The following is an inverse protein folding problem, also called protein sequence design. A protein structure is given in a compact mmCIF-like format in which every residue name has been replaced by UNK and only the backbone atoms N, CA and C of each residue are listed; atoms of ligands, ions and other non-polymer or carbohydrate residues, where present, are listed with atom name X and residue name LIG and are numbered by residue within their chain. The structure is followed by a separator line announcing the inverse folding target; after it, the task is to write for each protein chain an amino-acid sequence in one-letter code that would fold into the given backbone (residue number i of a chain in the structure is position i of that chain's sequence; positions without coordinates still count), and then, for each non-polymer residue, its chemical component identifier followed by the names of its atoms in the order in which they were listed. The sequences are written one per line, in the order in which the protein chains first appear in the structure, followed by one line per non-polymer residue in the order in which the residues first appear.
data_IF_804834501388
#
_entry.id   IF_804834501388
#
_cell.length_a   1.000
_cell.length_b   1.000
_cell.length_c   1.000
_cell.angle_alpha   90.00
_cell.angle_beta   90.00
_cell.angle_gamma   90.00
#
_symmetry.space_group_name_H-M   'P 1'
#
loop_
_entity.id
_entity.type
_entity.pdbx_description
1 polymer ?
#
# COMPACT_ATOMS: atom_id res chain seq x y z
N UNK A 1 -13.59 -31.41 14.36
CA UNK A 1 -13.84 -30.39 14.28
C UNK A 1 -12.94 -30.34 12.71
N UNK A 2 -13.56 -29.51 11.56
CA UNK A 2 -13.21 -28.92 10.36
C UNK A 2 -12.19 -27.42 10.75
N UNK A 3 -10.70 -27.63 10.78
CA UNK A 3 -10.35 -26.21 11.09
C UNK A 3 -10.80 -24.73 10.24
N UNK A 4 -10.71 -23.89 10.92
CA UNK A 4 -11.37 -22.88 10.04
C UNK A 4 -10.35 -22.32 8.81
N UNK A 5 -11.09 -22.01 7.66
CA UNK A 5 -10.29 -21.60 6.49
C UNK A 5 -10.51 -20.12 6.16
N UNK A 6 -9.59 -19.56 6.07
CA UNK A 6 -9.10 -18.18 6.34
C UNK A 6 -9.39 -17.74 4.87
N UNK A 7 -9.53 -16.93 4.37
CA UNK A 7 -9.45 -16.35 2.80
C UNK A 7 -8.40 -15.88 2.73
N UNK A 8 -8.12 -14.39 4.25
CA UNK A 8 -6.39 -14.09 3.99
C UNK A 8 -6.12 -14.53 5.87
N UNK A 9 -4.69 -14.71 5.59
CA UNK A 9 -3.85 -15.02 7.23
C UNK A 9 -2.67 -13.77 7.13
N UNK A 10 -2.56 -12.94 7.74
CA UNK A 10 -1.82 -11.28 8.30
C UNK A 10 -0.60 -12.55 9.10
N UNK A 11 0.28 -12.51 9.01
CA UNK A 11 1.28 -12.80 9.91
C UNK A 11 1.91 -11.26 10.53
N UNK A 12 2.18 -10.86 11.37
CA UNK A 12 2.70 -9.51 12.00
C UNK A 12 3.67 -9.64 13.08
N UNK A 13 4.69 -9.05 12.93
CA UNK A 13 5.87 -8.97 14.41
C UNK A 13 5.14 -7.79 15.23
N UNK A 14 5.35 -8.20 16.43
CA UNK A 14 4.87 -7.14 17.57
C UNK A 14 5.75 -5.69 17.39
N UNK A 15 6.95 -5.50 17.04
CA UNK A 15 7.39 -4.60 16.41
C UNK A 15 6.75 -3.61 15.37
N UNK A 16 5.65 -4.27 14.46
CA UNK A 16 4.96 -3.82 13.34
C UNK A 16 3.47 -3.40 13.63
N UNK A 17 3.40 -3.97 14.82
CA UNK A 17 2.10 -3.76 15.68
C UNK A 17 1.71 -2.87 16.37
N UNK A 18 2.78 -2.71 17.11
CA UNK A 18 2.60 -1.86 18.45
C UNK A 18 3.99 -0.95 17.80
N UNK A 19 4.35 0.15 18.15
CA UNK A 19 5.41 1.05 18.58
C UNK A 19 6.19 0.50 19.66
N UNK A 20 7.42 0.18 19.43
CA UNK A 20 8.61 -0.57 19.93
C UNK A 20 9.70 0.28 20.27
N UNK A 21 9.52 1.17 20.18
CA UNK A 21 10.64 2.45 19.58
C UNK A 21 11.70 2.70 21.22
N UNK A 22 10.79 2.92 22.10
CA UNK A 22 11.52 2.91 23.16
C UNK A 22 11.57 1.61 24.09
N UNK A 23 11.47 0.58 23.75
CA UNK A 23 11.55 -0.62 24.04
C UNK A 23 13.10 -1.00 23.53
N UNK A 24 13.24 -0.36 22.09
CA UNK A 24 14.84 -1.07 21.45
C UNK A 24 15.13 -0.08 21.86
N UNK A 25 15.49 0.66 22.41
CA UNK A 25 16.46 1.95 23.02
C UNK A 25 16.99 1.98 24.52
N UNK A 26 15.90 0.79 25.63
CA UNK A 26 16.38 0.60 26.60
C UNK A 26 17.77 -0.81 26.24
N UNK A 27 16.86 -1.68 25.24
CA UNK A 27 17.41 -3.11 25.05
C UNK A 27 18.83 -2.88 24.74
N UNK A 28 18.91 -2.15 23.73
CA UNK A 28 20.11 -1.40 23.17
C UNK A 28 20.72 -0.58 23.82
N UNK A 29 21.00 -0.08 24.81
CA UNK A 29 21.80 1.21 25.68
C UNK A 29 21.68 -0.19 27.14
N UNK A 30 20.67 -0.34 28.06
CA UNK A 30 21.04 -1.17 29.11
C UNK A 30 21.42 -2.86 29.38
N UNK A 31 20.77 -3.31 27.82
CA UNK A 31 20.70 -4.55 27.82
C UNK A 31 19.49 -5.26 28.19
N UNK A 32 20.22 -6.93 28.14
CA UNK A 32 18.63 -7.37 28.37
C UNK A 32 17.89 -7.78 30.04
N UNK A 33 19.11 -7.65 30.93
CA UNK A 33 18.28 -7.90 32.14
C UNK A 33 17.32 -6.23 32.51
N UNK A 34 17.22 -5.50 32.07
CA UNK A 34 17.19 -3.79 32.26
C UNK A 34 15.33 -3.74 31.48
N UNK A 35 15.67 -4.19 30.23
CA UNK A 35 14.48 -4.44 29.79
C UNK A 35 13.73 -5.30 29.96
N UNK A 36 13.96 -6.35 30.57
CA UNK A 36 13.41 -7.66 30.95
C UNK A 36 12.29 -6.87 32.64
N UNK A 37 13.55 -6.06 33.60
CA UNK A 37 12.55 -5.25 34.46
C UNK A 37 11.61 -3.96 33.75
N UNK A 38 11.81 -3.66 33.07
CA UNK A 38 10.84 -2.66 32.29
C UNK A 38 9.62 -2.99 31.68
N UNK A 39 9.61 -4.08 31.38
CA UNK A 39 8.62 -4.84 31.18
C UNK A 39 7.66 -5.35 32.13
N UNK A 40 8.40 -6.01 33.06
CA UNK A 40 7.71 -6.13 34.32
C UNK A 40 6.85 -5.17 34.78
N UNK A 41 7.36 -3.95 34.87
CA UNK A 41 6.84 -2.90 35.76
C UNK A 41 5.94 -2.03 35.11
N UNK A 42 5.85 -2.28 33.26
CA UNK A 42 5.32 -1.98 32.55
C UNK A 42 3.98 -2.73 32.09
N UNK A 43 3.95 -4.35 32.80
CA UNK A 43 2.94 -4.94 32.47
C UNK A 43 1.61 -4.59 31.53
N UNK A 44 1.01 -3.73 32.20
CA UNK A 44 -0.80 -3.32 32.60
C UNK A 44 -0.29 -1.87 31.78
N UNK A 45 0.40 -1.44 30.85
CA UNK A 45 1.09 0.14 30.63
C UNK A 45 0.54 -0.52 28.87
N UNK A 46 -0.12 -0.23 28.17
CA UNK A 46 -0.81 -0.32 26.65
C UNK A 46 0.39 -0.43 25.55
N UNK A 47 1.49 -1.20 24.98
CA UNK A 47 2.09 0.20 23.91
C UNK A 47 1.19 0.60 22.93
N UNK A 48 2.03 1.90 22.48
CA UNK A 48 1.25 2.48 21.48
C UNK A 48 0.80 1.80 20.57
N UNK A 49 -0.07 2.12 19.53
CA UNK A 49 0.00 1.34 18.50
C UNK A 49 0.98 2.33 17.13
N UNK A 50 1.66 0.59 16.65
CA UNK A 50 2.65 0.61 15.18
C UNK A 50 1.81 1.16 14.00
N UNK A 51 2.43 1.05 13.02
CA UNK A 51 2.00 1.53 11.97
C UNK A 51 1.27 0.30 10.85
N UNK A 52 1.56 -1.01 11.29
CA UNK A 52 0.51 -2.29 11.15
C UNK A 52 -0.56 -2.10 12.04
N UNK A 53 -1.32 -1.63 12.61
CA UNK A 53 -2.52 -1.40 13.82
C UNK A 53 -3.44 -1.29 13.17
N UNK A 54 -3.60 0.02 12.47
CA UNK A 54 -4.68 0.64 11.14
C UNK A 54 -5.05 -0.73 10.37
N UNK A 55 -3.92 -1.48 9.60
CA UNK A 55 -4.79 -2.18 8.70
C UNK A 55 -4.91 -3.67 9.63
N UNK A 56 -4.47 -4.04 10.39
CA UNK A 56 -5.19 -5.19 11.59
C UNK A 56 -6.37 -4.96 11.77
N UNK A 57 -6.86 -3.79 12.73
CA UNK A 57 -7.45 -3.49 13.09
C UNK A 57 -8.80 -3.41 12.36
N UNK A 58 -8.18 -3.31 10.67
CA UNK A 58 -9.80 -3.01 9.87
C UNK A 58 -9.81 -4.18 9.36
N UNK A 59 -8.88 -4.81 9.17
CA UNK A 59 -9.23 -6.32 8.41
C UNK A 59 -9.74 -7.01 9.20
N UNK A 60 -9.49 -7.06 10.99
CA UNK A 60 -10.41 -7.78 11.74
C UNK A 60 -11.66 -7.00 12.11
N UNK A 61 -11.75 -6.13 11.95
CA UNK A 61 -13.53 -5.69 11.80
C UNK A 61 -14.35 -6.29 10.70
N UNK A 62 -13.77 -7.01 9.28
CA UNK A 62 -14.29 -7.75 8.42
C UNK A 62 -15.02 -8.82 8.93
N UNK A 63 -14.57 -9.10 9.92
CA UNK A 63 -14.39 -10.55 10.72
C UNK A 63 -16.31 -10.68 11.32
N UNK A 64 -16.51 -9.45 11.80
CA UNK A 64 -17.76 -8.91 12.48
C UNK A 64 -19.14 -8.47 11.43
N UNK A 65 -18.41 -7.88 10.49
CA UNK A 65 -19.96 -8.03 9.33
C UNK A 65 -19.76 -9.22 8.62
N UNK A 66 -18.62 -9.61 8.40
CA UNK A 66 -19.24 -11.08 7.50
C UNK A 66 -19.79 -12.53 8.88
N UNK A 67 -19.55 -11.73 10.14
CA UNK A 67 -20.40 -12.86 10.74
C UNK A 67 -19.48 -14.21 10.96
N UNK A 68 -18.33 -14.38 10.00
CA UNK A 68 -17.84 -15.56 9.65
C UNK A 68 -16.17 -15.02 10.08
N UNK A 69 -15.05 -15.54 10.38
CA UNK A 69 -13.74 -15.72 10.46
C UNK A 69 -13.17 -15.83 9.25
N UNK A 70 -13.29 -14.97 8.37
CA UNK A 70 -12.53 -14.82 6.86
C UNK A 70 -11.48 -14.20 7.07
N UNK A 71 -10.81 -13.30 7.80
CA UNK A 71 -9.58 -13.00 8.83
C UNK A 71 -9.10 -13.70 9.62
N UNK A 72 -7.47 -14.21 9.58
CA UNK A 72 -6.62 -14.39 10.71
C UNK A 72 -5.76 -13.51 10.80
N UNK A 73 -5.26 -12.87 12.17
CA UNK A 73 -4.18 -12.59 12.37
C UNK A 73 -3.44 -13.03 13.39
N UNK A 74 -1.84 -13.67 12.79
CA UNK A 74 -1.15 -14.52 13.93
C UNK A 74 -0.02 -13.57 13.92
N UNK A 75 0.27 -13.17 15.80
CA UNK A 75 1.39 -12.25 16.02
C UNK A 75 2.16 -13.14 15.75
N UNK A 76 3.52 -12.95 15.51
CA UNK A 76 4.68 -13.74 15.67
C UNK A 76 5.92 -12.64 15.92
N UNK A 77 6.66 -13.18 16.79
CA UNK A 77 7.99 -12.16 17.73
C UNK A 77 8.84 -13.11 18.14
N UNK A 78 9.46 -12.68 17.82
CA UNK A 78 11.19 -12.94 17.95
C UNK A 78 11.56 -13.06 20.30
N UNK A 79 10.45 -11.91 20.32
CA UNK A 79 10.67 -11.89 21.90
C UNK A 79 10.38 -13.40 22.93
N UNK A 80 11.18 -13.56 24.10
CA UNK A 80 10.53 -14.36 25.00
C UNK A 80 9.06 -14.42 25.66
N UNK A 81 8.57 -15.31 25.61
CA UNK A 81 7.37 -15.27 26.60
C UNK A 81 7.02 -14.29 27.67
N UNK A 82 8.10 -14.30 28.37
CA UNK A 82 7.69 -13.06 29.53
C UNK A 82 7.42 -11.88 29.42
N UNK A 83 8.88 -11.40 28.32
CA UNK A 83 8.48 -10.08 27.20
C UNK A 83 7.41 -10.28 26.61
N UNK A 84 6.64 -11.00 26.49
CA UNK A 84 5.20 -11.50 25.28
C UNK A 84 4.37 -10.64 26.04
N UNK A 85 4.41 -11.06 27.49
CA UNK A 85 2.79 -10.62 28.06
C UNK A 85 2.89 -9.41 27.97
N UNK A 86 4.13 -8.37 28.10
CA UNK A 86 3.14 -6.98 27.66
C UNK A 86 2.30 -6.78 26.19
N UNK A 87 2.40 -7.29 25.69
CA UNK A 87 2.01 -7.34 23.39
C UNK A 87 0.88 -8.15 23.68
N UNK A 88 0.82 -9.10 24.61
CA UNK A 88 -0.49 -10.02 25.00
C UNK A 88 -2.05 -8.77 25.48
N UNK A 89 -0.99 -8.52 26.71
CA UNK A 89 -1.94 -7.07 27.33
C UNK A 89 -2.58 -6.06 26.80
N UNK A 90 -1.43 -5.59 25.67
CA UNK A 90 -2.03 -4.61 24.90
C UNK A 90 -2.50 -4.57 23.70
N UNK A 91 -2.72 -6.32 23.47
CA UNK A 91 -3.30 -6.96 22.55
C UNK A 91 -5.26 -6.80 22.79
N UNK A 92 -5.22 -6.97 24.13
CA UNK A 92 -6.50 -7.30 25.25
C UNK A 92 -7.48 -5.76 25.29
N UNK A 93 -6.56 -4.53 25.42
CA UNK A 93 -6.62 -3.33 25.59
C UNK A 93 -7.09 -2.71 24.47
N UNK A 94 -6.65 -2.66 23.81
CA UNK A 94 -7.14 -2.78 22.17
C UNK A 94 -8.78 -3.85 21.74
N UNK A 95 -8.40 -4.71 22.21
CA UNK A 95 -9.68 -5.86 21.95
C UNK A 95 -9.28 -5.96 20.88
N UNK A 96 -8.47 -6.74 20.10
CA UNK A 96 -8.08 -7.76 18.50
C UNK A 96 -8.36 -8.81 18.97
N UNK A 97 -9.36 -9.14 17.95
CA UNK A 97 -9.36 -10.72 18.43
C UNK A 97 -8.03 -11.25 17.59
N UNK A 98 -6.93 -11.65 18.24
CA UNK A 98 -6.06 -12.18 17.89
C UNK A 98 -5.66 -13.53 18.16
N UNK A 99 -6.16 -14.88 17.47
CA UNK A 99 -6.44 -15.33 18.54
C UNK A 99 -5.12 -16.70 18.61
N UNK A 100 -3.91 -16.11 17.80
CA UNK A 100 -2.95 -17.19 17.60
C UNK A 100 -1.71 -16.09 17.35
N UNK A 101 -0.36 -16.55 18.47
CA UNK A 101 0.24 -15.91 19.04
C UNK A 101 1.21 -16.64 19.41
N UNK A 102 2.92 -16.88 18.38
CA UNK A 102 3.94 -17.11 18.43
C UNK A 102 5.17 -16.49 19.22
N UNK A 103 5.62 -16.95 20.24
CA UNK A 103 6.85 -16.35 20.70
C UNK A 103 8.29 -17.31 19.94
N UNK A 104 9.18 -17.47 19.71
CA UNK A 104 10.22 -17.64 19.08
C UNK A 104 11.33 -17.73 19.88
N UNK A 105 11.33 -16.77 21.16
CA UNK A 105 12.84 -16.52 21.94
C UNK A 105 13.85 -16.32 21.11
N UNK A 106 13.83 -15.92 19.80
CA UNK A 106 15.13 -15.07 19.42
C UNK A 106 15.26 -15.79 18.01
N UNK A 107 14.82 -16.90 17.95
CA UNK A 107 14.94 -17.51 16.67
C UNK A 107 14.03 -16.92 15.28
N UNK A 108 14.45 -17.12 13.93
CA UNK A 108 14.22 -16.61 12.94
C UNK A 108 12.71 -16.86 12.68
N UNK A 109 11.72 -16.00 12.68
CA UNK A 109 10.05 -15.55 12.62
C UNK A 109 9.90 -16.44 11.03
N UNK A 110 10.59 -16.07 10.16
CA UNK A 110 10.64 -16.25 8.86
C UNK A 110 10.14 -17.55 8.38
N UNK A 111 10.99 -18.89 9.32
CA UNK A 111 10.53 -20.13 8.83
C UNK A 111 9.43 -20.42 9.16
N UNK A 112 8.49 -19.77 10.01
CA UNK A 112 6.67 -20.54 10.60
C UNK A 112 5.76 -20.08 9.67
N UNK A 113 6.49 -19.19 8.76
CA UNK A 113 5.26 -18.23 7.80
C UNK A 113 4.34 -19.30 6.99
N UNK A 114 5.03 -20.29 6.15
CA UNK A 114 4.20 -21.06 5.07
C UNK A 114 3.71 -22.56 6.07
N UNK A 115 4.20 -22.51 7.44
CA UNK A 115 2.93 -23.51 8.36
C UNK A 115 2.11 -23.10 9.02
N UNK A 116 1.86 -21.50 8.76
CA UNK A 116 0.74 -20.07 9.15
C UNK A 116 -0.14 -20.29 7.75
N UNK A 117 0.33 -21.16 7.18
CA UNK A 117 -0.33 -19.84 5.69
C UNK A 117 -0.23 -18.92 5.29
N UNK A 118 0.83 -17.89 6.25
CA UNK A 118 0.65 -16.65 5.49
C UNK A 118 0.54 -16.01 4.04
N UNK A 119 -0.45 -15.16 4.41
CA UNK A 119 -0.83 -14.43 2.81
C UNK A 119 0.47 -13.35 2.76
N UNK A 120 0.43 -12.51 4.00
CA UNK A 120 1.08 -11.45 3.96
C UNK A 120 1.56 -11.30 5.67
N UNK A 121 2.91 -11.18 4.65
CA UNK A 121 3.67 -10.64 6.68
C UNK A 121 4.03 -9.40 6.69
N UNK A 122 3.82 -8.36 7.63
CA UNK A 122 4.57 -7.31 8.11
C UNK A 122 5.60 -7.29 9.23
N UNK A 123 6.27 -6.60 9.32
CA UNK A 123 7.46 -6.83 9.95
C UNK A 123 8.22 -5.05 10.42
N UNK A 124 8.96 -4.80 11.42
CA UNK A 124 9.87 -3.53 10.97
C UNK A 124 10.99 -3.58 10.97
N UNK A 125 11.40 -5.11 11.04
CA UNK A 125 12.69 -5.49 10.53
C UNK A 125 12.96 -6.18 9.12
N UNK A 126 13.87 -5.18 8.44
CA UNK A 126 14.04 -5.28 7.18
C UNK A 126 14.87 -6.26 6.78
N UNK A 127 15.67 -7.08 7.29
CA UNK A 127 15.90 -8.57 6.58
C UNK A 127 15.17 -9.76 7.18
N UNK A 128 14.16 -9.53 7.62
CA UNK A 128 13.30 -10.45 7.42
C UNK A 128 12.26 -10.48 6.51
N UNK A 129 11.76 -9.00 5.51
CA UNK A 129 11.34 -8.60 4.84
C UNK A 129 12.59 -9.40 3.53
N UNK A 130 13.68 -8.60 3.61
CA UNK A 130 14.54 -8.97 2.53
C UNK A 130 14.57 -10.83 2.19
N UNK A 131 14.21 -11.69 3.01
CA UNK A 131 14.79 -13.36 3.53
C UNK A 131 13.20 -13.56 2.99
N UNK A 132 12.62 -13.00 3.04
CA UNK A 132 10.78 -14.12 2.46
C UNK A 132 10.83 -13.26 1.09
N UNK A 133 11.01 -12.28 1.01
CA UNK A 133 11.04 -11.93 -0.96
C UNK A 133 12.27 -12.44 -1.71
N UNK A 134 13.86 -13.06 -0.96
CA UNK A 134 14.88 -13.47 -1.39
C UNK A 134 15.02 -14.77 -1.89
N UNK A 135 13.81 -14.98 -1.34
CA UNK A 135 13.04 -16.99 -1.57
C UNK A 135 12.92 -17.21 -3.05
N UNK A 136 12.29 -15.76 -3.60
CA UNK A 136 11.86 -15.80 -4.83
C UNK A 136 12.61 -15.56 -6.12
N UNK A 137 13.46 -16.74 -6.18
CA UNK A 137 14.43 -16.85 -7.56
C UNK A 137 13.48 -17.17 -8.61
N UNK A 138 13.39 -16.29 -9.71
CA UNK A 138 13.35 -16.01 -10.95
C UNK A 138 11.49 -17.19 -11.30
N UNK A 139 10.86 -16.74 -11.85
CA UNK A 139 9.64 -16.87 -13.18
C UNK A 139 8.49 -17.38 -12.17
N UNK A 140 8.26 -17.24 -11.02
CA UNK A 140 7.06 -17.46 -10.92
C UNK A 140 6.74 -17.22 -8.97
N UNK A 141 6.17 -15.75 -8.81
CA UNK A 141 5.68 -15.61 -7.75
C UNK A 141 4.59 -16.44 -6.88
N UNK A 142 5.04 -17.36 -6.09
CA UNK A 142 4.12 -18.43 -5.67
C UNK A 142 3.63 -18.14 -4.02
N UNK A 143 4.75 -17.20 -3.53
CA UNK A 143 5.50 -16.68 -2.26
C UNK A 143 4.48 -15.72 -1.28
N UNK A 144 4.85 -15.72 0.17
CA UNK A 144 4.02 -14.71 0.83
C UNK A 144 4.34 -13.43 0.39
N UNK A 145 3.56 -12.50 0.43
CA UNK A 145 3.73 -11.28 0.16
C UNK A 145 4.00 -10.42 1.62
N UNK A 146 5.21 -9.80 1.50
CA UNK A 146 6.10 -9.26 2.45
C UNK A 146 6.38 -7.52 2.32
N UNK A 147 6.24 -6.59 3.67
CA UNK A 147 6.60 -6.00 3.61
C UNK A 147 7.32 -4.73 4.97
N UNK A 148 8.25 -3.95 4.88
CA UNK A 148 8.66 -3.25 5.58
C UNK A 148 7.05 -2.15 6.11
N UNK A 149 6.54 -2.81 7.61
CA UNK A 149 6.27 -1.41 7.97
C UNK A 149 7.07 -0.06 8.19
N UNK A 150 7.39 0.83 8.20
CA UNK A 150 7.49 2.33 8.52
C UNK A 150 7.14 3.12 9.26
N UNK A 151 7.65 3.47 10.61
CA UNK A 151 6.72 3.64 12.02
C UNK A 151 6.25 5.07 11.21
N UNK A 152 5.10 5.71 11.40
CA UNK A 152 4.45 7.22 11.84
C UNK A 152 5.65 7.56 12.91
N UNK A 153 6.41 8.82 12.33
CA UNK A 153 7.13 9.52 12.91
C UNK A 153 6.17 10.78 13.82
N UNK A 154 5.60 10.10 15.29
CA UNK A 154 5.20 11.00 16.01
C UNK A 154 5.24 12.14 15.72
N UNK A 155 4.81 13.35 14.98
CA UNK A 155 4.61 15.12 15.25
C UNK A 155 3.38 15.43 16.14
N UNK A 156 3.40 15.22 17.07
CA UNK A 156 2.63 15.37 18.56
C UNK A 156 1.94 16.88 17.59
N UNK A 157 0.73 16.33 17.26
CA UNK A 157 -0.74 17.61 16.91
C UNK A 157 -1.71 17.29 16.02
N UNK A 158 -3.17 16.56 16.62
CA UNK A 158 -4.00 16.56 16.62
C UNK A 158 -4.92 15.43 16.34
N UNK A 159 -4.98 14.65 17.52
CA UNK A 159 -6.64 14.32 17.54
C UNK A 159 -7.48 15.66 18.00
N UNK A 160 -8.72 15.08 16.95
CA UNK A 160 -9.93 16.34 16.90
C UNK A 160 -10.60 16.04 18.80
N UNK A 161 -10.15 16.42 20.00
CA UNK A 161 -11.45 16.18 21.45
C UNK A 161 -11.96 15.86 20.89
N UNK A 162 -13.10 15.05 20.31
CA UNK A 162 -14.10 14.76 20.37
C UNK A 162 -14.91 13.45 20.53
N UNK A 163 -15.23 12.26 21.26
CA UNK A 163 -16.20 11.88 21.75
C UNK A 163 -15.91 10.86 23.19
N UNK A 164 -15.69 11.33 24.47
CA UNK A 164 -15.88 10.88 25.15
C UNK A 164 -17.40 10.79 25.76
N UNK A 165 -18.50 9.93 25.41
CA UNK A 165 -19.74 10.05 25.81
C UNK A 165 -19.83 8.83 27.56
N UNK A 166 -19.60 10.43 28.24
CA UNK A 166 -20.14 9.93 29.52
C UNK A 166 -21.69 9.89 29.55
N UNK A 167 -22.23 8.96 30.15
CA UNK A 167 -23.72 8.78 30.38
C UNK A 167 -24.38 9.57 31.07
N UNK A 168 -25.09 11.16 30.87
CA UNK A 168 -25.98 11.90 31.65
C UNK A 168 -27.58 10.77 31.69
N UNK A 169 -27.54 10.97 32.74
CA UNK A 169 -28.96 10.53 33.06
C UNK A 169 -29.73 11.57 33.24
N UNK A 170 -31.52 10.93 32.73
CA UNK A 170 -32.56 11.92 33.00
C UNK A 170 -32.52 12.97 34.12
N UNK A 171 -32.98 13.89 33.45
CA UNK A 171 -34.36 14.78 34.15
C UNK A 171 -34.45 15.81 33.02
N UNK A 172 -35.95 16.04 33.29
CA UNK A 172 -36.99 16.93 32.85
C UNK A 172 -36.63 18.43 32.68
N UNK A 173 -36.54 19.45 31.93
CA UNK A 173 -37.45 20.66 31.90
C UNK A 173 -37.22 21.81 30.96
N UNK A 174 -38.75 21.94 30.05
CA UNK A 174 -39.23 22.73 29.52
C UNK A 174 -38.77 24.61 29.25
N UNK A 175 -38.66 24.81 28.44
CA UNK A 175 -39.09 26.76 27.89
C UNK A 175 -38.62 26.76 26.83
N UNK A 176 -39.75 27.70 26.30
CA UNK A 176 -39.86 28.31 25.21
C UNK A 176 -39.30 29.59 25.40
N UNK A 177 -38.49 30.22 24.35
CA UNK A 177 -38.67 31.61 23.94
C UNK A 177 -38.04 32.20 22.28
N UNK A 178 -39.14 32.34 21.43
CA UNK A 178 -38.97 32.78 19.86
C UNK A 178 -37.69 33.93 20.58
N UNK A 179 -37.18 34.47 19.35
CA UNK A 179 -37.04 35.65 19.09
C UNK A 179 -36.55 36.22 17.42
N UNK A 180 -37.40 36.43 16.35
CA UNK A 180 -37.36 37.14 15.09
C UNK A 180 -36.13 36.96 13.86
N UNK A 181 -36.72 36.86 12.66
CA UNK A 181 -36.18 36.66 11.52
C UNK A 181 -36.14 38.40 10.98
N UNK A 182 -35.28 38.16 10.13
CA UNK A 182 -35.19 39.35 9.27
C UNK A 182 -34.09 39.33 7.95
N UNK A 183 -34.56 39.01 7.02
CA UNK A 183 -34.33 39.56 5.72
C UNK A 183 -33.07 39.37 4.49
N UNK A 184 -32.59 38.78 3.91
CA UNK A 184 -31.96 38.52 2.71
C UNK A 184 -31.85 39.82 2.00
N UNK A 185 -30.73 40.49 0.84
CA UNK A 185 -30.83 40.99 0.01
C UNK A 185 -29.91 40.37 -0.93
N UNK A 186 -30.41 39.74 -1.75
CA UNK A 186 -30.12 39.89 -3.54
C UNK A 186 -28.23 40.16 -3.71
N UNK A 187 -27.78 39.16 -4.73
CA UNK A 187 -26.76 39.31 -5.84
C UNK A 187 -26.37 40.24 -6.08
N UNK A 188 -25.37 40.48 -6.15
CA UNK A 188 -24.61 40.74 -7.40
C UNK A 188 -23.25 39.85 -7.61
N UNK A 189 -23.34 39.28 -9.31
CA UNK A 189 -22.50 39.02 -9.98
C UNK A 189 -21.60 39.76 -10.09
N UNK A 190 -20.48 39.45 -9.91
CA UNK A 190 -19.31 39.92 -10.74
C UNK A 190 -18.29 38.60 -11.09
N UNK A 191 -18.31 38.17 -12.53
CA UNK A 191 -17.28 37.58 -12.68
C UNK A 191 -15.84 37.62 -13.37
N UNK A 192 -15.31 37.22 -12.11
CA UNK A 192 -13.42 36.98 -12.24
C UNK A 192 -13.08 35.77 -12.08
N UNK A 193 -12.36 35.21 -12.43
CA UNK A 193 -11.19 34.08 -12.43
C UNK A 193 -10.37 33.99 -11.60
N UNK A 194 -11.13 32.94 -10.54
CA UNK A 194 -10.54 32.35 -10.07
C UNK A 194 -10.99 30.86 -9.32
N UNK A 195 -10.81 30.02 -10.75
CA UNK A 195 -11.70 28.19 -9.81
C UNK A 195 -9.83 27.68 -10.43
N UNK A 196 -8.78 27.86 -9.21
CA UNK A 196 -8.15 27.16 -8.60
C UNK A 196 -7.85 27.52 -7.51
N UNK A 197 -9.30 27.07 -7.07
CA UNK A 197 -9.32 26.71 -5.45
C UNK A 197 -10.43 26.03 -4.93
N UNK A 198 -11.19 25.55 -5.49
CA UNK A 198 -12.58 24.58 -4.63
C UNK A 198 -11.28 23.98 -3.41
N UNK A 199 -12.43 24.55 -2.33
CA UNK A 199 -11.50 23.76 -1.12
C UNK A 199 -11.33 22.44 -1.43
N UNK A 200 -10.72 21.50 -0.90
CA UNK A 200 -10.48 20.32 -0.46
C UNK A 200 -11.72 20.12 0.37
N UNK A 201 -13.20 20.10 0.31
CA UNK A 201 -14.10 19.79 0.97
C UNK A 201 -13.90 18.17 1.00
N UNK A 202 -13.48 17.56 1.93
CA UNK A 202 -14.09 16.32 2.67
C UNK A 202 -14.28 15.58 1.84
N UNK A 203 -13.66 14.89 1.12
CA UNK A 203 -14.39 13.47 0.51
C UNK A 203 -14.20 12.34 1.89
N UNK A 204 -16.00 12.60 2.52
CA UNK A 204 -16.19 11.71 3.65
C UNK A 204 -16.40 9.96 3.56
N UNK A 205 -14.88 9.37 3.39
CA UNK A 205 -14.78 7.85 3.06
C UNK A 205 -16.10 7.48 4.05
N UNK A 206 -16.87 6.20 3.44
CA UNK A 206 -17.94 5.39 4.46
C UNK A 206 -16.83 4.83 5.55
N UNK A 207 -17.28 4.99 6.81
CA UNK A 207 -16.72 4.37 8.14
C UNK A 207 -16.96 2.90 8.05
N UNK A 208 -15.91 2.16 8.64
CA UNK A 208 -14.85 0.97 8.27
C UNK A 208 -15.05 0.54 6.92
N UNK A 209 -14.27 1.18 5.80
CA UNK A 209 -14.35 0.76 5.17
C UNK A 209 -12.23 0.62 4.66
N UNK A 210 -12.26 -0.70 4.43
CA UNK A 210 -10.79 -1.10 4.17
C UNK A 210 -10.25 -0.42 3.20
N UNK A 211 -9.24 0.87 3.15
CA UNK A 211 -8.33 1.24 2.24
C UNK A 211 -7.55 0.94 1.80
N UNK A 212 -6.99 0.42 0.78
CA UNK A 212 -5.28 -0.03 0.75
C UNK A 212 -4.94 0.19 -0.94
N UNK A 213 -3.78 1.21 -0.77
CA UNK A 213 -3.14 1.92 -1.96
C UNK A 213 -1.60 0.86 -2.08
N UNK A 214 -1.55 0.56 -3.26
CA UNK A 214 -0.81 -0.15 -3.62
C UNK A 214 0.32 0.92 -4.97
N UNK A 215 1.78 0.50 -5.03
CA UNK A 215 2.43 1.26 -6.41
C UNK A 215 1.94 0.00 -7.30
N UNK A 216 2.93 0.55 -8.29
CA UNK A 216 2.96 -0.42 -9.64
C UNK A 216 3.69 -1.35 -9.49
N UNK A 217 5.02 -0.81 -10.40
CA UNK A 217 6.26 -1.86 -11.15
C UNK A 217 7.15 -1.89 -9.46
N UNK A 218 7.63 -2.60 -8.54
CA UNK A 218 8.11 -3.34 -7.99
C UNK A 218 7.13 -3.70 -6.84
N UNK A 219 5.95 -3.62 -6.85
CA UNK A 219 5.30 -4.16 -6.13
C UNK A 219 4.28 -4.37 -6.55
N UNK A 220 3.02 -4.29 -7.47
CA UNK A 220 2.16 -5.42 -8.01
C UNK A 220 2.57 -6.16 -9.16
N UNK A 221 3.16 -4.84 -9.98
CA UNK A 221 3.74 -5.61 -11.11
C UNK A 221 5.27 -5.94 -10.90
N UNK A 222 5.89 -6.91 -11.29
CA UNK A 222 7.72 -6.80 -11.18
C UNK A 222 8.50 -5.42 -11.79
N UNK A 223 9.75 -5.23 -11.39
CA UNK A 223 10.61 -4.20 -11.43
C UNK A 223 10.97 -4.20 -13.50
N UNK A 224 9.89 -4.71 -13.99
CA UNK A 224 10.57 -4.85 -15.55
C UNK A 224 10.46 -3.59 -16.37
N UNK A 225 9.49 -2.32 -15.83
CA UNK A 225 9.35 -1.27 -16.48
C UNK A 225 10.35 -0.51 -15.65
N UNK A 226 10.78 -0.34 -14.50
CA UNK A 226 11.94 0.49 -13.81
C UNK A 226 13.37 0.19 -14.42
N UNK A 227 13.50 -1.52 -14.61
CA UNK A 227 15.01 -1.48 -15.28
C UNK A 227 15.01 -0.78 -16.86
N UNK A 228 14.16 -1.08 -17.41
CA UNK A 228 14.16 -1.01 -18.89
C UNK A 228 14.37 0.62 -19.05
N UNK A 229 13.36 1.42 -18.09
CA UNK A 229 14.08 2.86 -17.50
C UNK A 229 15.34 3.47 -17.47
N UNK A 230 16.02 2.38 -16.65
CA UNK A 230 17.25 2.82 -16.09
C UNK A 230 18.28 2.51 -17.37
N UNK A 231 18.01 1.57 -17.95
CA UNK A 231 18.97 0.95 -19.17
C UNK A 231 18.61 1.92 -19.91
N UNK A 232 17.35 1.79 -20.62
CA UNK A 232 17.03 2.61 -21.86
C UNK A 232 16.51 3.99 -22.20
N UNK A 233 16.31 4.48 -21.06
CA UNK A 233 15.59 5.67 -20.55
C UNK A 233 14.07 5.61 -21.13
N UNK A 234 13.22 7.22 -21.12
CA UNK A 234 12.06 7.52 -21.36
C UNK A 234 11.86 6.68 -22.50
N UNK A 235 12.52 7.14 -23.73
CA UNK A 235 12.22 6.61 -25.08
C UNK A 235 12.08 4.74 -24.92
N UNK A 236 13.24 4.43 -24.88
CA UNK A 236 13.20 3.31 -25.07
C UNK A 236 12.41 2.59 -23.97
N UNK A 237 12.13 2.88 -22.71
CA UNK A 237 10.63 2.66 -22.34
C UNK A 237 9.42 2.83 -23.05
N UNK A 238 9.20 3.86 -23.92
CA UNK A 238 7.85 4.18 -24.28
C UNK A 238 7.95 2.84 -25.85
N UNK A 239 8.96 2.53 -25.99
CA UNK A 239 9.00 1.85 -27.16
C UNK A 239 8.91 0.41 -26.65
N UNK A 240 9.00 -0.41 -25.41
CA UNK A 240 9.08 -1.10 -25.06
C UNK A 240 7.50 -1.54 -24.46
N UNK A 241 6.98 -0.54 -23.72
CA UNK A 241 5.41 -0.67 -23.44
C UNK A 241 4.43 -0.47 -24.89
N UNK A 242 5.02 0.25 -25.87
CA UNK A 242 4.15 -0.18 -27.45
C UNK A 242 4.09 -1.63 -27.68
N UNK A 243 5.30 -1.88 -27.94
CA UNK A 243 6.00 -3.38 -28.85
C UNK A 243 5.12 -4.83 -27.87
N UNK A 244 4.82 -3.99 -26.10
CA UNK A 244 4.33 -5.29 -25.16
C UNK A 244 2.72 -4.80 -24.48
N UNK A 245 1.88 -4.36 -25.36
CA UNK A 245 0.83 -3.37 -24.63
C UNK A 245 -0.38 -4.57 -24.43
N UNK A 246 0.12 -6.37 -24.94
CA UNK A 246 -1.17 -6.82 -24.74
C UNK A 246 -0.18 -8.24 -24.54
N UNK A 247 1.06 -7.80 -23.79
CA UNK A 247 1.39 -8.60 -22.99
C UNK A 247 1.47 -8.49 -21.91
N UNK A 248 0.96 -9.87 -20.35
CA UNK A 248 0.84 -9.12 -19.28
C UNK A 248 2.45 -8.69 -18.72
N UNK A 249 2.33 -7.90 -17.87
CA UNK A 249 3.11 -7.33 -17.03
C UNK A 249 3.55 -8.96 -16.04
N UNK A 250 4.94 -8.72 -15.93
CA UNK A 250 5.32 -9.94 -15.19
C UNK A 250 4.97 -9.40 -13.69
N UNK A 251 4.62 -10.70 -12.71
CA UNK A 251 3.99 -10.52 -11.42
C UNK A 251 5.05 -9.36 -10.29
N UNK A 252 4.31 -9.01 -9.30
CA UNK A 252 5.32 -8.19 -8.42
C UNK A 252 5.00 -9.25 -6.99
N UNK A 253 5.73 -8.56 -5.87
CA UNK A 253 5.68 -9.20 -4.75
C UNK A 253 4.05 -8.80 -3.53
N UNK A 254 3.15 -8.17 -4.11
CA UNK A 254 2.20 -8.02 -3.36
C UNK A 254 0.68 -8.45 -4.38
N UNK A 255 1.20 -9.02 -5.37
CA UNK A 255 0.16 -9.50 -6.46
C UNK A 255 -0.84 -10.54 -5.46
N UNK A 256 -0.07 -11.45 -5.32
CA UNK A 256 -0.63 -12.79 -4.41
C UNK A 256 -1.99 -11.90 -3.41
N UNK A 257 -1.23 -10.91 -2.95
CA UNK A 257 -2.21 -10.26 -1.25
C UNK A 257 -3.33 -9.40 -2.16
N UNK A 258 -3.01 -9.00 -2.73
CA UNK A 258 -4.28 -8.08 -3.78
C UNK A 258 -5.06 -9.25 -4.41
N UNK A 259 -4.60 -10.63 -5.09
CA UNK A 259 -5.98 -11.29 -5.25
C UNK A 259 -6.49 -11.88 -3.99
N UNK A 260 -6.03 -12.06 -2.66
CA UNK A 260 -6.43 -12.31 -1.65
C UNK A 260 -7.89 -11.55 -1.04
N UNK A 261 -7.09 -10.25 -1.03
CA UNK A 261 -7.90 -9.21 -0.44
C UNK A 261 -9.27 -9.42 -1.71
N UNK A 262 -9.24 -9.58 -2.79
CA UNK A 262 -10.38 -9.98 -3.83
C UNK A 262 -11.33 -10.95 -3.79
N UNK A 263 -10.59 -12.41 -3.28
CA UNK A 263 -11.33 -13.06 -2.93
C UNK A 263 -11.62 -13.06 -1.20
N UNK A 264 -11.70 -12.09 -0.58
CA UNK A 264 -11.51 -11.60 0.51
C UNK A 264 -12.91 -11.29 0.47
N UNK A 265 -13.05 -10.37 -0.55
CA UNK A 265 -13.82 -9.12 -0.60
C UNK A 265 -15.08 -9.91 -1.33
N UNK A 266 -15.02 -11.02 -1.94
CA UNK A 266 -15.96 -11.60 -2.64
C UNK A 266 -16.81 -12.28 -1.48
N UNK A 267 -15.83 -13.06 -0.44
CA UNK A 267 -16.58 -13.81 0.91
C UNK A 267 -17.09 -12.98 1.65
N UNK A 268 -17.04 -11.60 1.41
CA UNK A 268 -17.97 -10.80 2.34
C UNK A 268 -19.32 -11.18 2.14
N UNK A 269 -19.72 -11.10 0.83
CA UNK A 269 -21.14 -11.07 -0.06
C UNK A 269 -21.56 -9.51 -0.74
N UNK A 270 -22.25 -9.60 -1.39
CA UNK A 270 -22.82 -8.42 -2.13
C UNK A 270 -22.96 -6.94 -1.80
N UNK A 271 -23.59 -7.01 -0.06
CA UNK A 271 -23.42 -5.86 0.47
C UNK A 271 -23.06 -5.37 1.19
N UNK A 272 -21.44 -6.30 1.40
CA UNK A 272 -20.25 -5.94 1.96
C UNK A 272 -18.77 -5.43 1.25
N UNK A 273 -19.32 -5.75 -0.06
CA UNK A 273 -18.00 -5.68 -0.74
C UNK A 273 -17.16 -4.35 -1.07
N UNK A 274 -18.15 -3.38 -0.72
CA UNK A 274 -17.77 -1.87 -0.67
C UNK A 274 -16.62 -1.90 0.12
N UNK A 275 -16.96 -2.86 1.55
CA UNK A 275 -15.87 -2.21 2.93
C UNK A 275 -14.13 -2.90 2.42
N UNK A 276 -14.02 -3.19 1.46
CA UNK A 276 -12.70 -3.84 0.75
C UNK A 276 -12.54 -2.80 -0.60
N UNK A 277 -11.33 -1.40 -0.36
CA UNK A 277 -11.31 -0.78 -1.40
C UNK A 277 -10.28 -0.74 -2.20
N UNK A 278 -9.46 -0.59 -3.18
CA UNK A 278 -8.41 -0.77 -3.69
C UNK A 278 -7.77 0.11 -4.67
N UNK A 279 -6.61 0.72 -4.36
CA UNK A 279 -6.24 1.56 -5.30
C UNK A 279 -4.45 1.16 -5.80
N UNK A 280 -4.52 1.52 -7.02
CA UNK A 280 -2.87 1.12 -8.14
C UNK A 280 -2.88 2.70 -7.79
N UNK A 281 -1.79 3.64 -6.75
CA UNK A 281 -1.35 4.37 -7.42
C UNK A 281 0.48 4.52 -7.97
N UNK A 282 0.40 5.01 -9.32
CA UNK A 282 1.51 4.55 -9.96
C UNK A 282 2.02 5.76 -10.69
N UNK A 283 3.76 5.94 -10.71
CA UNK A 283 4.57 6.96 -11.24
C UNK A 283 4.42 6.53 -13.08
N UNK A 284 3.55 5.42 -13.31
CA UNK A 284 3.48 5.30 -14.55
C UNK A 284 2.50 6.52 -15.42
N UNK A 285 2.37 6.24 -16.90
CA UNK A 285 1.72 7.60 -17.65
C UNK A 285 0.52 6.69 -18.73
N UNK A 286 0.20 7.88 -19.51
CA UNK A 286 -0.52 7.66 -20.59
C UNK A 286 -0.28 6.41 -21.24
N UNK A 287 1.35 6.37 -21.58
CA UNK A 287 1.50 5.20 -22.83
C UNK A 287 1.99 3.32 -21.96
N UNK A 288 1.92 3.62 -20.54
CA UNK A 288 1.91 2.65 -19.78
C UNK A 288 1.05 2.11 -19.21
N UNK A 289 -0.76 2.60 -19.62
CA UNK A 289 -1.84 2.62 -18.73
C UNK A 289 -2.36 0.91 -19.59
N UNK A 290 -2.38 1.18 -20.69
CA UNK A 290 -2.97 -0.19 -21.54
C UNK A 290 -2.39 -1.68 -21.10
N UNK A 291 -0.94 -1.79 -21.12
CA UNK A 291 -0.42 -2.88 -20.41
C UNK A 291 -0.90 -3.08 -18.74
N UNK A 292 -1.13 -2.23 -18.22
CA UNK A 292 -1.41 -2.19 -16.99
C UNK A 292 -3.19 -2.60 -16.39
N UNK A 293 -3.77 -2.14 -17.82
CA UNK A 293 -5.41 -2.51 -17.92
C UNK A 293 -5.30 -4.25 -18.28
N UNK A 294 -4.37 -4.73 -19.58
CA UNK A 294 -4.33 -5.82 -19.96
C UNK A 294 -3.55 -6.89 -19.22
N UNK A 295 -2.83 -6.21 -17.83
CA UNK A 295 -2.54 -7.89 -16.89
C UNK A 295 -3.31 -7.79 -15.58
N UNK A 296 -4.01 -6.77 -15.42
CA UNK A 296 -5.25 -6.56 -14.21
C UNK A 296 -6.15 -7.01 -14.47
N UNK A 297 -7.06 -7.23 -16.08
CA UNK A 297 -7.90 -8.33 -16.83
C UNK A 297 -7.62 -9.68 -16.71
N UNK A 298 -6.65 -9.62 -17.10
CA UNK A 298 -5.81 -11.15 -17.17
C UNK A 298 -5.83 -12.18 -16.28
N UNK A 299 -5.16 -11.19 -15.20
CA UNK A 299 -5.28 -12.10 -13.50
C UNK A 299 -6.89 -11.81 -12.71
N UNK A 300 -7.81 -11.18 -13.72
CA UNK A 300 -8.63 -11.45 -12.81
C UNK A 300 -8.62 -10.30 -11.57
N UNK A 301 -7.84 -9.17 -12.01
CA UNK A 301 -7.67 -8.85 -10.28
C UNK A 301 -8.61 -7.41 -11.21
N UNK A 302 -9.48 -6.96 -9.60
CA UNK A 302 -10.28 -5.81 -9.83
C UNK A 302 -9.57 -4.81 -8.92
N UNK A 303 -9.06 -3.83 -9.30
CA UNK A 303 -8.50 -2.25 -8.41
C UNK A 303 -9.83 -1.07 -8.61
N UNK A 304 -9.99 -0.60 -7.91
CA UNK A 304 -11.57 0.03 -7.78
C UNK A 304 -10.96 1.29 -8.12
N UNK A 305 -9.95 2.13 -8.16
CA UNK A 305 -8.93 3.24 -8.42
C UNK A 305 -7.42 2.98 -9.14
N UNK A 306 -7.26 3.42 -10.32
CA UNK A 306 -6.20 3.43 -10.46
C UNK A 306 -5.88 4.77 -11.20
N UNK A 307 -4.60 5.33 -10.34
CA UNK A 307 -3.93 6.86 -10.65
C UNK A 307 -2.71 6.85 -10.78
N UNK A 308 -2.67 7.21 -12.01
CA UNK A 308 -1.72 7.39 -13.26
C UNK A 308 -0.95 8.70 -12.63
N UNK A 309 0.42 8.64 -12.01
CA UNK A 309 0.57 10.13 -11.56
C UNK A 309 1.77 10.68 -12.39
N UNK A 310 2.25 10.06 -13.62
CA UNK A 310 3.12 10.79 -14.12
C UNK A 310 4.41 11.46 -13.44
N UNK A 311 4.90 10.85 -12.60
CA UNK A 311 5.67 11.02 -11.75
C UNK A 311 5.39 11.78 -10.60
N UNK A 312 4.33 12.62 -10.70
CA UNK A 312 4.09 13.52 -9.67
C UNK A 312 4.11 13.10 -8.03
N UNK A 313 4.51 13.36 -7.34
CA UNK A 313 4.24 13.79 -5.51
C UNK A 313 2.60 13.31 -5.40
N UNK A 314 3.04 11.35 -4.87
CA UNK A 314 1.59 10.48 -4.38
C UNK A 314 0.99 11.35 -3.17
N UNK A 315 2.00 11.63 -2.65
CA UNK A 315 1.11 12.00 -0.91
C UNK A 315 -0.36 12.56 -0.99
N UNK A 316 -0.29 13.78 -1.75
CA UNK A 316 -1.36 14.99 -1.41
C UNK A 316 -2.83 13.62 -1.92
N UNK A 317 -2.63 12.49 -3.19
CA UNK A 317 -3.70 11.98 -3.10
C UNK A 317 -3.68 11.12 -2.22
N UNK A 318 -2.45 10.00 -1.41
CA UNK A 318 -2.63 9.33 -0.57
C UNK A 318 -3.45 9.87 0.54
N UNK A 319 -2.96 11.28 1.23
CA UNK A 319 -3.77 12.07 2.70
C UNK A 319 -5.50 11.96 2.17
N UNK A 320 -5.95 12.00 0.56
CA UNK A 320 -7.20 12.60 0.23
C UNK A 320 -8.00 11.19 0.55
N UNK A 321 -7.33 10.17 0.38
CA UNK A 321 -7.70 8.68 0.67
C UNK A 321 -7.92 8.29 1.45
N UNK A 322 -6.89 8.93 2.74
CA UNK A 322 -6.21 8.12 3.81
C UNK A 322 -6.42 7.03 3.73
N UNK A 323 -5.40 5.76 3.51
CA UNK A 323 -5.44 4.54 2.98
C UNK A 323 -5.27 3.83 4.35
N UNK A 324 -5.62 2.46 4.92
CA UNK A 324 -5.38 1.51 5.71
C UNK A 324 -3.89 0.96 6.02
N UNK A 325 -3.35 1.52 4.90
CA UNK A 325 -1.89 0.90 4.68
C UNK A 325 -1.50 1.84 2.85
N UNK A 326 -0.28 2.17 2.86
CA UNK A 326 0.41 2.25 1.10
C UNK A 326 1.14 1.34 1.18
N UNK A 327 1.48 0.70 -0.10
CA UNK A 327 2.45 -0.13 -0.35
C UNK A 327 3.30 0.39 -1.37
N UNK A 328 4.94 0.78 -1.36
CA UNK A 328 5.63 1.26 -2.33
C UNK A 328 6.84 0.76 -2.37
N UNK A 329 8.02 0.63 -3.36
CA UNK A 329 9.48 -0.15 -3.21
C UNK A 329 10.22 1.17 -3.08
N UNK A 330 9.82 2.05 -3.39
CA UNK A 330 10.68 3.58 -3.12
C UNK A 330 10.79 4.36 -1.71
N UNK A 331 12.13 4.02 -1.50
CA UNK A 331 12.38 4.53 0.31
C UNK A 331 12.10 5.62 0.06
N UNK A 332 11.83 6.68 -0.98
CA UNK A 332 11.62 8.09 -1.09
C UNK A 332 10.20 8.12 -0.89
N UNK A 333 9.26 7.35 -1.83
CA UNK A 333 7.86 7.32 -1.49
C UNK A 333 7.38 7.17 -0.24
N UNK A 334 8.00 5.98 0.61
CA UNK A 334 7.99 6.19 2.01
C UNK A 334 8.30 7.46 2.52
N UNK A 335 9.39 7.58 2.76
CA UNK A 335 9.98 8.61 3.70
C UNK A 335 8.87 9.79 3.43
N UNK A 336 8.72 10.41 2.24
CA UNK A 336 7.06 10.96 2.14
C UNK A 336 6.18 11.29 2.42
N UNK A 337 5.38 9.78 2.48
CA UNK A 337 4.23 9.43 2.62
C UNK A 337 4.17 9.24 4.53
N UNK A 338 4.61 8.53 5.09
CA UNK A 338 4.64 7.88 6.06
C UNK A 338 4.58 8.85 7.43
N UNK A 339 4.64 10.07 7.19
CA UNK A 339 4.25 11.42 7.90
C UNK A 339 2.87 11.32 7.95
N UNK A 340 2.25 10.69 6.77
CA UNK A 340 0.75 11.16 6.83
C UNK A 340 -0.15 10.00 6.93
N UNK A 341 0.38 9.15 6.66
CA UNK A 341 -0.55 7.99 5.97
C UNK A 341 0.62 6.39 6.13
N UNK A 342 0.05 5.56 6.82
CA UNK A 342 0.94 4.07 7.35
C UNK A 342 1.20 3.97 5.85
N UNK A 343 2.52 3.40 5.81
CA UNK A 343 2.78 3.56 4.59
C UNK A 343 3.69 2.12 5.02
N UNK A 344 4.30 1.04 3.97
CA UNK A 344 4.77 0.19 4.15
C UNK A 344 5.69 -0.52 3.29
N UNK A 345 7.11 0.03 3.07
CA UNK A 345 8.20 -0.31 1.79
C UNK A 345 8.14 -2.34 1.45
N UNK A 346 7.88 -2.45 0.36
CA UNK A 346 8.29 -3.77 -0.53
C UNK A 346 9.94 -3.97 -1.06
N UNK A 347 10.43 -4.53 0.07
CA UNK A 347 12.32 -4.56 -0.50
C UNK A 347 12.26 -5.23 -1.28
N UNK A 348 11.46 -4.94 -2.49
CA UNK A 348 12.10 -5.70 -4.19
C UNK A 348 12.82 -4.75 -5.09
N UNK A 349 12.83 -5.22 -6.16
CA UNK A 349 13.35 -4.74 -7.52
C UNK A 349 14.81 -3.92 -7.71
N UNK A 350 15.21 -3.66 -8.94
CA UNK A 350 16.60 -3.15 -8.68
C UNK A 350 16.49 -1.59 -7.93
N UNK A 351 15.53 -1.30 -7.23
CA UNK A 351 15.61 -0.02 -6.22
C UNK A 351 16.39 -0.79 -5.02
N UNK A 352 15.83 -1.86 -4.72
CA UNK A 352 16.37 -2.27 -3.41
C UNK A 352 17.92 -3.64 -3.43
N UNK A 353 18.33 -3.19 -4.31
CA UNK A 353 19.66 -4.00 -4.51
C UNK A 353 20.41 -3.26 -4.35
N UNK A 354 21.39 -3.93 -3.07
CA UNK A 354 23.17 -3.21 -2.60
C UNK A 354 23.70 -3.09 -3.72
N UNK A 355 24.28 -1.86 -3.77
CA UNK A 355 25.18 -0.83 -4.46
C UNK A 355 26.12 -1.81 -5.38
N UNK A 356 26.70 -2.78 -4.19
CA UNK A 356 27.96 -3.45 -4.67
C UNK A 356 27.80 -4.63 -5.58
N UNK A 357 26.27 -5.49 -5.92
CA UNK A 357 25.93 -6.22 -6.53
C UNK A 357 25.37 -5.38 -8.12
N UNK A 358 24.91 -3.92 -8.14
CA UNK A 358 24.67 -3.28 -9.03
C UNK A 358 25.77 -3.20 -10.09
N UNK A 359 26.55 -2.79 -9.44
CA UNK A 359 28.09 -2.90 -10.19
C UNK A 359 28.62 -4.12 -10.82
N UNK A 360 28.46 -5.01 -10.17
CA UNK A 360 29.06 -6.28 -10.65
C UNK A 360 27.90 -6.73 -11.48
N UNK A 361 26.50 -6.53 -11.53
CA UNK A 361 25.92 -6.46 -12.53
C UNK A 361 26.03 -5.99 -13.67
N UNK A 362 26.50 -4.47 -13.71
CA UNK A 362 26.76 -3.70 -15.19
C UNK A 362 28.25 -4.14 -15.47
N UNK A 363 28.82 -4.67 -14.45
CA UNK A 363 30.24 -4.84 -15.45
C UNK A 363 30.30 -6.20 -15.87
N UNK A 364 29.28 -7.03 -15.62
CA UNK A 364 28.72 -8.25 -16.39
C UNK A 364 28.24 -7.66 -18.25
N UNK A 365 27.02 -7.55 -18.02
CA UNK A 365 27.00 -6.70 -18.71
C UNK A 365 27.61 -6.21 -19.91
N UNK A 366 28.54 -5.38 -19.50
CA UNK A 366 29.05 -4.27 -20.11
C UNK A 366 30.44 -4.97 -20.99
N UNK A 367 30.65 -6.59 -20.54
CA UNK A 367 31.65 -7.58 -21.33
C UNK A 367 31.07 -8.12 -22.31
N UNK A 368 29.50 -7.69 -22.38
CA UNK A 368 28.99 -8.14 -23.71
C UNK A 368 28.32 -7.40 -24.96
N UNK A 369 28.82 -6.24 -24.56
CA UNK A 369 28.61 -5.73 -25.64
C UNK A 369 29.89 -4.27 -25.96
N UNK A 370 30.32 -5.27 -26.97
CA UNK A 370 31.55 -4.86 -27.75
C UNK A 370 31.37 -4.84 -29.19
N UNK A 371 30.63 -4.18 -29.73
CA UNK A 371 30.11 -3.93 -31.26
C UNK A 371 28.85 -2.86 -31.04
N UNK A 372 29.11 -1.64 -31.50
CA UNK A 372 28.99 -0.66 -32.67
C UNK A 372 28.05 0.87 -32.32
N UNK A 373 29.58 1.58 -32.38
CA UNK A 373 29.54 2.77 -31.85
C UNK A 373 28.91 3.77 -33.55
N UNK A 374 27.78 4.22 -33.30
CA UNK A 374 27.67 5.40 -34.56
C UNK A 374 26.68 6.24 -33.52
N UNK A 375 27.74 7.74 -33.15
CA UNK A 375 27.53 8.82 -32.34
C UNK A 375 26.42 9.72 -33.11
N UNK A 376 24.78 9.30 -32.98
CA UNK A 376 24.36 10.78 -33.78
C UNK A 376 22.94 10.68 -33.05
N UNK A 377 22.20 11.17 -32.39
CA UNK A 377 20.99 11.55 -31.76
C UNK A 377 21.13 12.48 -30.47
N UNK A 378 21.29 13.56 -30.36
CA UNK A 378 21.46 14.50 -29.20
C UNK A 378 20.37 15.22 -30.00
N UNK A 379 19.36 15.39 -30.11
CA UNK A 379 18.15 16.68 -30.45
C UNK A 379 16.78 15.82 -30.85
N UNK A 380 16.15 15.31 -29.78
CA UNK A 380 14.64 15.55 -29.36
C UNK A 380 14.08 15.25 -28.56
N UNK A 381 14.87 15.59 -27.49
CA UNK A 381 14.15 15.67 -25.93
C UNK A 381 12.03 16.67 -26.65
N UNK A 382 11.78 15.96 -26.46
CA UNK A 382 10.17 16.75 -26.56
C UNK A 382 9.82 16.61 -25.19
N UNK A 383 9.51 17.84 -24.83
CA UNK A 383 9.43 18.41 -23.17
C UNK A 383 8.29 17.33 -22.57
N UNK A 384 8.29 16.08 -21.91
CA UNK A 384 7.39 15.31 -21.31
C UNK A 384 7.43 15.96 -19.95
N UNK A 385 5.47 16.40 -20.34
CA UNK A 385 5.12 17.35 -19.04
C UNK A 385 4.47 15.94 -18.26
N UNK A 386 4.74 15.87 -17.05
CA UNK A 386 3.84 15.07 -16.00
C UNK A 386 2.43 15.29 -16.02
N UNK A 387 2.11 14.86 -16.81
CA UNK A 387 0.15 14.68 -16.42
C UNK A 387 -0.12 13.59 -15.25
N UNK A 388 -1.64 13.95 -14.63
CA UNK A 388 -2.28 12.83 -14.27
C UNK A 388 -3.60 12.16 -14.29
N UNK A 389 -3.70 10.80 -14.64
CA UNK A 389 -4.72 10.36 -15.09
C UNK A 389 -5.45 9.28 -13.92
N UNK A 390 -6.88 9.54 -13.61
CA UNK A 390 -7.38 8.94 -13.02
C UNK A 390 -8.43 7.84 -13.58
N UNK A 391 -8.51 6.48 -13.12
CA UNK A 391 -9.45 5.60 -14.07
C UNK A 391 -10.49 5.02 -12.89
N UNK A 392 -11.44 4.63 -13.13
CA UNK A 392 -12.44 3.98 -11.86
C UNK A 392 -12.84 2.72 -12.46
N UNK A 393 -12.59 1.86 -11.49
CA UNK A 393 -12.89 0.18 -11.93
C UNK A 393 -12.33 -0.07 -13.72
N UNK A 394 -11.25 -1.95 -13.65
CA UNK A 394 -11.50 -2.15 -14.63
C UNK A 394 -13.12 -2.36 -15.75
N UNK A 395 -13.80 -2.73 -15.01
CA UNK A 395 -15.01 -2.69 -15.90
C UNK A 395 -15.89 -1.55 -16.02
N UNK A 396 -15.89 -0.31 -15.77
CA UNK A 396 -15.83 1.40 -15.97
C UNK A 396 -15.09 1.79 -17.62
N UNK A 397 -14.33 1.01 -18.05
CA UNK A 397 -13.40 1.96 -18.91
C UNK A 397 -14.49 1.89 -20.39
N UNK A 398 -14.70 2.62 -20.90
CA UNK A 398 -15.03 2.80 -22.12
C UNK A 398 -14.51 2.30 -23.47
N UNK A 399 -15.40 1.38 -23.96
CA UNK A 399 -15.25 0.86 -25.06
C UNK A 399 -14.16 1.30 -25.85
N UNK A 400 -14.25 2.64 -25.97
CA UNK A 400 -13.35 3.67 -27.05
C UNK A 400 -11.79 3.58 -26.27
N UNK A 401 -12.11 3.89 -25.31
CA UNK A 401 -10.64 3.47 -24.58
C UNK A 401 -9.67 2.36 -25.07
N UNK A 402 -10.22 1.51 -24.74
CA UNK A 402 -9.76 0.00 -25.21
C UNK A 402 -9.86 0.10 -27.06
N UNK A 403 -10.69 0.53 -27.73
CA UNK A 403 -10.90 0.81 -28.84
C UNK A 403 -9.52 1.79 -29.69
N UNK A 404 -9.67 3.35 -29.09
CA UNK A 404 -8.44 3.63 -28.83
C UNK A 404 -6.84 3.31 -29.15
N UNK A 405 -6.82 2.38 -28.29
CA UNK A 405 -5.81 1.28 -27.88
C UNK A 405 -5.44 0.82 -28.77
N UNK A 406 -6.60 0.18 -29.94
CA UNK A 406 -6.39 -0.57 -30.56
C UNK A 406 -5.95 0.03 -32.14
N UNK A 407 -6.37 1.62 -32.12
CA UNK A 407 -7.10 2.52 -33.07
C UNK A 407 -5.48 3.38 -33.80
N UNK A 408 -4.89 2.93 -33.12
CA UNK A 408 -3.49 4.28 -33.49
C UNK A 408 -2.87 2.91 -34.65
N UNK A 409 -2.86 1.75 -34.95
CA UNK A 409 -2.23 1.74 -35.85
C UNK A 409 -2.91 1.96 -37.41
N UNK A 410 -4.22 2.71 -37.32
CA UNK A 410 -4.81 2.66 -38.85
C UNK A 410 -4.53 4.06 -39.46
N UNK A 411 -3.77 4.84 -38.88
CA UNK A 411 -3.67 6.58 -39.09
C UNK A 411 -1.98 6.81 -39.27
N UNK A 412 -0.57 5.88 -39.18
CA UNK A 412 0.58 5.94 -39.40
C UNK A 412 0.95 4.74 -40.96
N UNK A 413 -0.07 4.22 -41.07
CA UNK A 413 0.23 3.14 -42.61
C UNK A 413 -0.17 4.27 -43.59
N UNK A 414 -1.01 4.91 -43.88
CA UNK A 414 -1.93 5.43 -44.87
C UNK A 414 -0.74 7.03 -45.53
N UNK A 415 0.82 7.37 -44.75
CA UNK A 415 1.20 8.50 -44.93
C UNK A 415 2.45 8.01 -45.57
N UNK A 416 2.98 6.79 -45.82
CA UNK A 416 4.36 6.19 -45.92
C UNK A 416 4.17 5.49 -47.59
N UNK A 417 3.28 5.79 -48.49
CA UNK A 417 2.73 5.58 -49.50
C UNK A 417 2.56 6.61 -50.74
N UNK A 418 2.44 7.97 -50.42
CA UNK A 418 2.49 8.84 -51.21
C UNK A 418 2.90 9.96 -51.13
N UNK A 419 4.58 9.71 -51.47
CA UNK A 419 5.37 10.82 -51.83
C UNK A 419 6.50 10.22 -52.63
#
# INVERSE_FOLDING_TARGET
MVPPIFELVVCITSSALFDCTELREIWKRDGFEIFKEHQRANLMVPLQPGAGYSLVRSLLALNEVAKNQLVEVVLISRKDSDSGERIRQSIYYYKLPITRMSFTGGTDVTKYLSAWKCDLFLTADEDQVRTVLSGTSSEAFTGIAAALVCNIVDTTSTIPSKLILIPESSHDQQSNSNINGTILPSEINTSTNSDLAAPLASLSWPEGQVRIAFDGDGVLFSDQAERIFKTEGLEGFFEFERKHDRIALPKGPMQVFALKLQKLRQSLGDNHKWRIRTFLVTARNDVGNIRVFHTLKEWGLEIDETHFLGGLDKTPFLQSINPAIFFDDSRENIDRAKTYVPSAQVIYGINNLDPDILIKSTSIESRNIQNDHSTENIDRAKTYVPSAQVIYGINNLDPDILIKATSIESRNIQNEHST
#
